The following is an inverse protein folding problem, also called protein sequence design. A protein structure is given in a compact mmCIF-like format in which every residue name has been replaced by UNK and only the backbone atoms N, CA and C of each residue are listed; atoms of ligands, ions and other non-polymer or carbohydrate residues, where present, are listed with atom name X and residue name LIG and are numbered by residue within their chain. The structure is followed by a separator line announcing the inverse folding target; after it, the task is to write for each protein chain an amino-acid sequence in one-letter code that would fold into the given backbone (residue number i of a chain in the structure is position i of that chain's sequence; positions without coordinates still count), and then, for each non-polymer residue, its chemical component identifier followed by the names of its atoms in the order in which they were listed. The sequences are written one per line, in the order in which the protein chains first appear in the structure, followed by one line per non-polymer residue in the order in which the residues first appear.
data_IF_649578789517
#
_entry.id   IF_649578789517
#
_cell.length_a   1.000
_cell.length_b   1.000
_cell.length_c   1.000
_cell.angle_alpha   90.00
_cell.angle_beta   90.00
_cell.angle_gamma   90.00
#
_symmetry.space_group_name_H-M   'P 1'
#
loop_
_entity.id
_entity.type
_entity.pdbx_description
1 polymer ?
#
# COMPACT_ATOMS: atom_id res chain seq x y z
N UNK A 1 10.72 -9.65 -15.28
CA UNK A 1 10.88 -10.49 -14.36
C UNK A 1 11.38 -10.05 -12.68
N UNK A 2 10.47 -9.88 -11.95
CA UNK A 2 11.15 -9.25 -11.14
C UNK A 2 11.77 -10.20 -10.08
N UNK A 3 13.14 -9.25 -9.22
CA UNK A 3 14.04 -10.13 -8.90
C UNK A 3 13.31 -11.25 -7.61
N UNK A 4 12.61 -10.42 -6.83
CA UNK A 4 11.45 -11.43 -5.51
C UNK A 4 11.19 -12.61 -6.03
N UNK A 5 10.43 -12.88 -7.70
CA UNK A 5 9.86 -13.58 -8.29
C UNK A 5 10.86 -15.26 -8.31
N UNK A 6 11.66 -14.87 -8.70
CA UNK A 6 13.45 -15.83 -8.30
C UNK A 6 13.80 -16.08 -7.63
N UNK A 7 13.44 -14.70 -6.20
CA UNK A 7 14.04 -15.48 -4.62
C UNK A 7 12.93 -16.51 -3.97
N UNK A 8 12.01 -17.01 -5.12
CA UNK A 8 11.18 -18.26 -4.86
C UNK A 8 12.14 -19.35 -4.49
N UNK A 9 13.06 -19.42 -5.46
CA UNK A 9 13.96 -20.44 -5.60
C UNK A 9 15.11 -19.72 -3.50
N UNK A 10 15.16 -21.05 -2.85
CA UNK A 10 16.18 -20.81 -1.98
C UNK A 10 17.45 -20.42 -2.62
N UNK A 11 18.42 -21.18 -3.46
CA UNK A 11 19.58 -21.19 -4.12
C UNK A 11 19.30 -20.07 -5.00
N UNK A 12 18.59 -19.56 -5.72
CA UNK A 12 18.50 -18.24 -6.35
C UNK A 12 18.74 -16.97 -5.57
N UNK A 13 17.76 -17.18 -3.71
CA UNK A 13 17.63 -16.04 -3.09
C UNK A 13 19.07 -15.97 -2.58
N UNK A 14 19.90 -17.54 -1.95
CA UNK A 14 21.37 -17.13 -1.50
C UNK A 14 21.86 -16.22 -2.79
N UNK A 15 22.18 -16.70 -3.57
CA UNK A 15 22.78 -15.63 -4.43
C UNK A 15 22.76 -14.11 -4.10
N UNK A 16 20.96 -13.85 -4.30
CA UNK A 16 20.95 -12.63 -4.22
C UNK A 16 21.00 -11.69 -3.28
N UNK A 17 21.03 -12.53 -2.34
CA UNK A 17 21.41 -12.12 -0.63
C UNK A 17 22.62 -11.99 -0.07
N UNK A 18 23.60 -12.96 -0.49
CA UNK A 18 24.98 -13.19 -0.16
C UNK A 18 25.68 -13.26 -1.55
N UNK A 19 25.73 -14.00 -2.53
CA UNK A 19 26.79 -13.57 -3.55
C UNK A 19 27.19 -12.40 -4.11
N UNK A 20 26.07 -11.77 -4.65
CA UNK A 20 25.96 -10.79 -5.62
C UNK A 20 26.02 -9.37 -4.19
N UNK A 21 25.81 -9.29 -3.20
CA UNK A 21 27.09 -8.33 -2.48
C UNK A 21 28.36 -8.36 -2.27
N UNK A 22 28.63 -9.69 -2.28
CA UNK A 22 29.96 -9.92 -2.43
C UNK A 22 30.94 -9.90 -3.71
N UNK A 23 30.56 -10.15 -4.61
CA UNK A 23 31.01 -10.51 -5.94
C UNK A 23 30.87 -8.60 -6.37
N UNK A 24 29.63 -7.86 -5.95
CA UNK A 24 29.81 -6.56 -6.53
C UNK A 24 30.07 -5.03 -5.65
N UNK A 25 29.74 -5.61 -5.15
CA UNK A 25 30.13 -4.85 -3.34
C UNK A 25 31.52 -5.20 -2.45
N UNK A 26 31.77 -6.08 -2.76
CA UNK A 26 33.06 -6.39 -1.64
C UNK A 26 32.58 -7.54 -0.23
N UNK A 27 31.11 -6.82 0.27
CA UNK A 27 30.29 -7.02 1.41
C UNK A 27 30.83 -8.39 1.54
N UNK A 28 31.49 -8.76 2.64
CA UNK A 28 31.61 -9.97 3.31
C UNK A 28 30.37 -10.64 4.61
N UNK A 29 29.58 -10.91 4.57
CA UNK A 29 28.47 -11.16 5.49
C UNK A 29 29.32 -12.15 6.79
N UNK A 30 29.48 -11.89 7.82
CA UNK A 30 29.55 -13.24 9.00
C UNK A 30 28.50 -13.92 9.35
N UNK A 31 28.63 -14.94 9.28
CA UNK A 31 27.85 -16.24 9.64
C UNK A 31 26.34 -15.70 9.93
N UNK A 32 26.80 -15.61 11.46
CA UNK A 32 25.84 -14.49 12.64
C UNK A 32 24.78 -13.94 11.44
N UNK A 33 25.58 -12.75 10.68
CA UNK A 33 24.53 -11.64 9.76
C UNK A 33 23.91 -12.30 9.06
N UNK A 34 24.49 -13.15 8.04
CA UNK A 34 23.97 -13.96 6.81
C UNK A 34 22.99 -14.78 7.95
N UNK A 35 22.74 -15.62 8.78
CA UNK A 35 21.90 -16.19 9.62
C UNK A 35 20.39 -14.82 9.60
N UNK A 36 20.52 -14.18 10.22
CA UNK A 36 19.55 -12.45 10.30
C UNK A 36 18.77 -12.63 9.16
N UNK A 37 19.66 -12.51 7.91
CA UNK A 37 19.48 -11.93 6.80
C UNK A 37 18.46 -13.13 6.36
N UNK A 38 18.82 -14.71 6.33
CA UNK A 38 18.12 -15.73 6.10
C UNK A 38 17.05 -15.52 6.63
N UNK A 39 16.86 -15.78 8.19
CA UNK A 39 15.60 -15.68 8.76
C UNK A 39 14.46 -14.42 8.51
N UNK A 40 15.13 -13.32 8.45
CA UNK A 40 14.25 -12.34 7.99
C UNK A 40 13.62 -12.55 6.17
N UNK A 41 14.67 -13.24 5.38
CA UNK A 41 13.92 -13.76 4.21
C UNK A 41 13.08 -15.30 4.44
N UNK A 42 13.00 -16.09 5.19
CA UNK A 42 12.13 -17.13 5.31
C UNK A 42 11.09 -16.38 5.50
N UNK A 43 11.25 -15.83 6.62
CA UNK A 43 9.71 -14.55 7.21
C UNK A 43 8.95 -14.23 6.65
N UNK A 44 9.85 -13.58 5.45
CA UNK A 44 8.81 -12.18 4.63
C UNK A 44 8.06 -13.23 3.45
N UNK A 45 9.19 -14.80 3.18
CA UNK A 45 8.33 -16.03 1.97
C UNK A 45 7.49 -16.69 2.69
N UNK A 46 7.58 -16.78 4.46
CA UNK A 46 6.50 -17.14 5.00
C UNK A 46 4.73 -16.96 4.50
N UNK A 47 4.74 -15.93 4.55
CA UNK A 47 3.24 -15.18 4.00
C UNK A 47 3.12 -16.28 2.52
N UNK A 48 3.88 -16.15 1.66
CA UNK A 48 3.75 -16.00 -0.13
C UNK A 48 4.00 -17.89 -0.15
N UNK A 49 4.50 -18.64 0.75
CA UNK A 49 4.17 -20.08 0.37
C UNK A 49 2.87 -20.88 1.26
N UNK A 50 2.57 -20.07 2.23
CA UNK A 50 0.92 -20.10 2.72
C UNK A 50 -0.20 -19.88 2.03
N UNK A 51 -0.12 -18.64 0.94
CA UNK A 51 -0.75 -18.23 0.27
C UNK A 51 -0.88 -19.14 -1.11
N UNK A 52 0.32 -19.67 -1.68
CA UNK A 52 0.27 -20.44 -3.15
C UNK A 52 0.02 -22.07 -2.23
N UNK A 53 -0.12 -22.26 -1.00
CA UNK A 53 -0.97 -23.65 -0.33
C UNK A 53 -2.54 -23.08 -0.43
N UNK A 54 -2.70 -22.15 -0.34
CA UNK A 54 -4.43 -21.55 -0.01
C UNK A 54 -4.82 -21.52 -1.48
N UNK A 55 -4.15 -20.94 -2.27
CA UNK A 55 -3.92 -21.09 -3.66
C UNK A 55 -5.01 -22.06 -4.36
N UNK A 56 -4.21 -23.64 -4.19
CA UNK A 56 -4.18 -24.96 -4.33
C UNK A 56 -5.78 -25.51 -3.81
N UNK A 57 -5.95 -24.87 -3.01
CA UNK A 57 -7.32 -25.20 -1.93
C UNK A 57 -6.96 -26.82 -1.29
N UNK A 58 -6.19 -26.65 -1.01
CA UNK A 58 -5.77 -28.26 -0.38
C UNK A 58 -7.09 -28.66 0.93
N UNK A 59 -6.90 -29.98 1.48
CA UNK A 59 -7.99 -30.07 2.32
C UNK A 59 -7.22 -29.02 3.75
N UNK A 60 -8.14 -28.46 4.50
CA UNK A 60 -7.51 -27.67 5.74
C UNK A 60 -7.08 -26.44 5.13
N UNK A 61 -7.68 -25.97 4.11
CA UNK A 61 -6.82 -24.31 3.50
C UNK A 61 -7.68 -23.39 4.55
N UNK A 62 -8.60 -23.82 4.99
CA UNK A 62 -9.67 -22.57 5.14
C UNK A 62 -8.90 -22.17 6.79
N UNK A 63 -8.22 -23.18 7.60
CA UNK A 63 -7.35 -22.54 8.51
C UNK A 63 -6.06 -21.81 8.30
N UNK A 64 -5.99 -22.63 7.22
CA UNK A 64 -4.55 -21.48 6.50
C UNK A 64 -4.82 -20.32 6.33
N UNK A 65 -6.17 -20.09 5.33
CA UNK A 65 -6.67 -18.71 5.70
C UNK A 65 -6.75 -17.97 6.69
N UNK A 66 -6.92 -18.46 7.53
CA UNK A 66 -7.63 -17.76 8.87
C UNK A 66 -5.79 -17.68 9.82
N UNK A 67 -5.09 -18.52 9.26
CA UNK A 67 -4.07 -18.39 10.03
C UNK A 67 -3.08 -16.78 8.84
N UNK A 68 -3.47 -17.00 7.81
CA UNK A 68 -2.82 -15.80 6.67
C UNK A 68 -3.72 -14.31 7.59
N UNK A 69 -5.05 -14.18 7.81
CA UNK A 69 -5.31 -13.30 8.26
C UNK A 69 -4.69 -12.94 9.51
N UNK A 70 -4.36 -13.45 10.54
CA UNK A 70 -4.11 -13.51 11.55
C UNK A 70 -2.71 -12.56 11.32
N UNK A 71 -1.56 -13.60 10.48
CA UNK A 71 -0.22 -12.54 10.41
C UNK A 71 -0.47 -11.46 10.10
N UNK A 72 -1.18 -11.58 8.58
CA UNK A 72 -1.40 -10.27 7.84
C UNK A 72 -2.51 -9.71 7.71
N UNK A 73 -3.33 -8.93 8.62
CA UNK A 73 -4.66 -8.76 7.62
C UNK A 73 -4.96 -7.81 6.83
N UNK A 74 -4.20 -6.94 6.59
CA UNK A 74 -4.46 -6.04 5.24
C UNK A 74 -3.75 -7.02 4.37
N UNK A 75 -2.95 -7.33 4.13
CA UNK A 75 -2.34 -7.97 2.84
C UNK A 75 -3.28 -9.39 2.59
N UNK A 76 -4.14 -9.60 3.64
CA UNK A 76 -5.01 -10.55 3.65
C UNK A 76 -6.59 -9.81 2.97
N UNK A 77 -6.67 -8.96 3.07
CA UNK A 77 -7.92 -8.62 2.87
C UNK A 77 -7.73 -7.67 1.41
N UNK A 78 -6.44 -7.54 0.78
CA UNK A 78 -5.99 -7.00 -0.51
C UNK A 78 -6.32 -8.12 -2.06
N UNK A 79 -5.77 -9.67 -1.01
CA UNK A 79 -5.63 -10.64 -2.05
C UNK A 79 -6.68 -11.17 -2.10
N UNK A 80 -7.12 -11.36 -3.33
CA UNK A 80 -8.26 -12.02 -3.96
C UNK A 80 -8.37 -13.81 -3.51
N UNK A 81 -7.23 -14.30 -3.44
CA UNK A 81 -6.98 -15.93 -3.06
C UNK A 81 -7.83 -16.14 -1.55
N UNK A 82 -6.99 -15.01 -0.68
CA UNK A 82 -7.39 -14.75 0.50
C UNK A 82 -8.72 -14.25 1.30
N UNK A 83 -8.94 -13.62 0.34
CA UNK A 83 -10.89 -12.80 0.77
C UNK A 83 -11.72 -13.72 0.60
N UNK A 84 -12.70 -13.89 1.78
CA UNK A 84 -13.73 -14.48 2.34
C UNK A 84 -14.73 -14.72 1.35
N UNK A 85 -15.29 -13.26 0.45
CA UNK A 85 -16.20 -12.68 -0.13
C UNK A 85 -15.41 -11.97 -1.61
N UNK A 86 -15.55 -12.92 -2.79
CA UNK A 86 -14.65 -12.22 -4.09
C UNK A 86 -15.48 -11.27 -4.63
N UNK A 87 -16.81 -11.64 -4.56
CA UNK A 87 -18.13 -10.53 -5.49
C UNK A 87 -17.33 -8.98 -4.72
N UNK A 88 -17.41 -8.90 -3.25
CA UNK A 88 -17.44 -7.85 -2.83
C UNK A 88 -16.03 -7.39 -3.33
N UNK A 89 -15.39 -8.01 -3.01
CA UNK A 89 -14.09 -7.41 -3.51
C UNK A 89 -13.84 -7.00 -4.81
N UNK A 90 -13.96 -7.88 -5.81
CA UNK A 90 -14.72 -7.14 -7.27
C UNK A 90 -15.28 -6.37 -7.53
N UNK A 91 -16.53 -6.09 -6.54
CA UNK A 91 -17.00 -4.39 -6.36
C UNK A 91 -16.35 -3.17 -6.07
N UNK A 92 -15.51 -3.57 -4.78
CA UNK A 92 -14.89 -2.51 -4.47
C UNK A 92 -13.92 -1.92 -5.46
N UNK A 93 -13.28 -2.84 -6.19
CA UNK A 93 -11.94 -3.14 -7.25
C UNK A 93 -12.45 -2.38 -8.39
N UNK A 94 -13.67 -2.77 -8.65
CA UNK A 94 -14.78 -1.75 -9.83
C UNK A 94 -14.61 -0.28 -9.22
N UNK A 95 -15.22 0.22 -8.03
CA UNK A 95 -15.42 1.31 -7.92
C UNK A 95 -14.08 1.51 -7.60
N UNK A 96 -12.98 1.61 -6.83
CA UNK A 96 -11.77 2.56 -6.70
C UNK A 96 -11.22 2.71 -8.12
N UNK A 97 -11.44 1.66 -9.37
CA UNK A 97 -10.73 1.88 -10.53
C UNK A 97 -11.97 2.90 -11.56
N UNK A 98 -13.24 2.96 -11.00
CA UNK A 98 -14.11 4.10 -11.62
C UNK A 98 -13.71 5.12 -10.94
N UNK A 99 -13.62 5.54 -9.64
CA UNK A 99 -12.61 6.67 -8.93
C UNK A 99 -11.55 6.75 -9.75
N UNK A 100 -10.71 6.26 -9.69
CA UNK A 100 -9.57 6.14 -10.32
C UNK A 100 -9.46 7.10 -12.19
N UNK A 101 -10.61 7.15 -12.99
CA UNK A 101 -10.65 7.65 -13.43
C UNK A 101 -11.38 9.38 -13.84
N UNK A 102 -11.78 9.64 -12.07
CA UNK A 102 -12.20 11.13 -12.30
C UNK A 102 -10.98 11.63 -11.57
N UNK A 103 -10.48 13.16 -12.00
CA UNK A 103 -9.80 13.91 -11.91
C UNK A 103 -10.09 14.76 -10.41
N UNK A 104 -9.00 14.34 -9.18
CA UNK A 104 -8.96 14.76 -8.48
C UNK A 104 -8.89 16.27 -8.51
N UNK A 105 -9.75 17.21 -7.76
CA UNK A 105 -9.53 18.35 -7.01
C UNK A 105 -8.50 19.14 -6.38
N UNK A 106 -7.57 20.44 -6.60
CA UNK A 106 -6.28 20.76 -6.34
C UNK A 106 -6.70 20.96 -5.06
N UNK A 107 -5.45 20.77 -3.93
CA UNK A 107 -5.37 20.30 -2.92
C UNK A 107 -5.61 21.64 -2.19
N UNK A 108 -6.55 21.50 -0.99
CA UNK A 108 -6.35 22.76 -0.20
C UNK A 108 -4.97 23.27 0.02
N UNK A 109 -5.21 24.83 0.61
CA UNK A 109 -4.11 25.50 0.90
C UNK A 109 -3.44 24.95 2.66
N UNK A 110 -4.65 24.42 2.90
CA UNK A 110 -4.04 23.94 4.59
C UNK A 110 -4.05 22.77 4.60
N UNK A 111 -3.58 21.72 3.39
CA UNK A 111 -3.67 20.61 3.74
C UNK A 111 -2.32 20.20 4.34
N UNK A 112 -1.77 19.88 5.08
CA UNK A 112 -0.79 18.86 5.94
C UNK A 112 0.39 19.76 6.08
N UNK A 113 1.08 19.66 7.20
CA UNK A 113 2.38 20.13 7.16
C UNK A 113 3.22 18.89 7.18
N UNK A 114 4.46 19.29 6.82
CA UNK A 114 5.56 18.56 6.22
C UNK A 114 6.83 18.81 6.98
N UNK A 115 7.44 18.08 8.04
CA UNK A 115 8.66 18.27 8.72
C UNK A 115 9.70 18.42 7.66
N UNK A 116 10.02 19.23 7.46
CA UNK A 116 11.65 19.41 6.48
C UNK A 116 12.61 19.50 7.25
N UNK A 117 13.86 17.79 6.41
CA UNK A 117 14.68 17.84 7.15
C UNK A 117 15.63 19.06 7.33
N UNK A 118 15.86 19.83 5.43
CA UNK A 118 16.50 21.38 5.76
C UNK A 118 15.77 22.33 6.15
N UNK A 119 16.43 23.19 6.63
CA UNK A 119 16.18 24.09 7.08
C UNK A 119 17.37 25.43 6.86
N UNK A 120 16.90 26.93 6.55
CA UNK A 120 17.81 27.90 6.27
C UNK A 120 18.93 27.86 7.62
N UNK A 121 18.48 27.30 8.88
CA UNK A 121 19.07 27.18 9.83
C UNK A 121 20.39 26.28 9.83
N UNK A 122 20.28 25.07 9.01
CA UNK A 122 21.55 24.38 8.60
C UNK A 122 22.37 24.37 8.20
N UNK A 123 22.45 25.79 8.05
CA UNK A 123 24.08 26.80 6.70
C UNK A 123 24.74 27.42 7.89
N UNK A 124 26.17 27.47 8.05
CA UNK A 124 26.60 28.40 8.30
C UNK A 124 26.78 29.33 8.15
N UNK A 125 26.98 30.52 8.68
CA UNK A 125 27.54 32.37 7.75
C UNK A 125 28.58 32.21 7.45
N UNK A 126 29.60 31.36 7.49
CA UNK A 126 30.61 31.27 6.90
C UNK A 126 30.72 30.37 5.70
N UNK A 127 29.56 29.63 5.36
CA UNK A 127 29.40 28.91 4.53
C UNK A 127 28.77 29.82 3.46
N UNK A 128 27.93 30.38 3.97
CA UNK A 128 27.07 31.29 2.75
C UNK A 128 27.81 32.44 2.55
N UNK A 129 28.74 32.68 2.75
CA UNK A 129 29.85 33.76 1.88
C UNK A 129 30.43 33.20 0.69
N UNK A 130 30.64 31.73 0.23
CA UNK A 130 31.16 31.14 -0.63
C UNK A 130 29.38 30.85 -1.69
N UNK A 131 29.99 31.53 -3.24
CA UNK A 131 29.08 31.58 -3.86
C UNK A 131 28.47 30.05 -4.21
N UNK A 132 29.39 28.98 -4.21
CA UNK A 132 28.76 27.74 -4.61
C UNK A 132 28.06 27.21 -3.76
N UNK A 133 28.63 27.71 -2.70
CA UNK A 133 27.62 27.04 -1.13
C UNK A 133 26.53 27.46 -1.29
N UNK A 134 26.01 28.95 -1.60
CA UNK A 134 25.45 29.60 -0.75
C UNK A 134 23.90 28.91 -2.49
N UNK A 135 24.74 28.91 -3.91
CA UNK A 135 24.02 28.09 -4.89
C UNK A 135 23.47 26.50 -4.63
N UNK A 136 23.97 26.13 -3.91
CA UNK A 136 24.19 24.28 -3.40
C UNK A 136 23.17 24.71 -2.39
N UNK A 137 22.87 25.78 -1.76
CA UNK A 137 21.91 25.32 0.01
C UNK A 137 20.24 26.16 -1.41
N UNK A 138 20.22 26.80 -2.42
CA UNK A 138 19.28 27.24 -2.91
C UNK A 138 18.72 26.09 -4.01
N UNK A 139 19.41 25.50 -4.54
CA UNK A 139 18.81 24.26 -5.16
C UNK A 139 18.75 23.22 -4.32
N UNK A 140 18.98 22.62 -3.25
CA UNK A 140 18.36 21.70 -2.36
C UNK A 140 17.76 22.05 -1.57
N UNK A 141 17.38 23.10 -1.02
CA UNK A 141 15.90 23.53 -0.41
C UNK A 141 15.06 24.18 -1.65
N UNK A 142 15.20 24.27 -2.57
CA UNK A 142 14.18 24.55 -3.95
C UNK A 142 13.71 22.68 -4.36
N UNK A 143 14.94 21.77 -4.60
CA UNK A 143 14.24 20.87 -4.36
C UNK A 143 13.26 19.92 -3.55
N UNK A 144 13.77 20.56 -2.32
CA UNK A 144 13.26 19.45 -1.01
C UNK A 144 11.65 19.97 -1.00
N UNK A 145 11.76 21.70 -0.94
CA UNK A 145 10.22 22.03 -1.37
C UNK A 145 9.52 21.43 -2.68
N UNK A 146 10.02 21.47 -3.18
CA UNK A 146 9.28 20.16 -4.73
C UNK A 146 8.79 19.20 -4.66
N UNK A 147 9.95 18.55 -3.71
CA UNK A 147 9.90 17.29 -3.47
C UNK A 147 8.39 16.61 -2.32
N UNK A 148 8.67 17.67 -1.37
CA UNK A 148 7.62 17.85 -0.71
C UNK A 148 6.17 18.24 -0.75
N UNK A 149 6.15 19.13 -1.76
CA UNK A 149 4.48 19.74 -2.42
C UNK A 149 4.27 18.84 -3.47
N UNK A 150 5.05 17.73 -4.15
CA UNK A 150 4.52 16.65 -5.18
C UNK A 150 4.14 15.64 -4.02
N UNK A 151 5.06 15.29 -2.76
CA UNK A 151 4.04 14.62 -1.70
C UNK A 151 3.24 14.80 -0.96
N UNK A 152 2.70 15.99 -0.77
CA UNK A 152 1.59 16.55 -0.46
C UNK A 152 0.09 16.28 -1.19
N UNK A 153 0.39 16.45 -2.62
CA UNK A 153 -0.13 16.86 -3.87
C UNK A 153 -0.67 14.84 -3.75
N UNK A 154 0.14 14.09 -3.94
CA UNK A 154 0.01 12.37 -3.60
C UNK A 154 -0.75 12.57 -2.97
N UNK A 155 -0.41 12.62 -1.19
CA UNK A 155 -1.15 12.32 0.04
C UNK A 155 -2.87 12.95 -0.20
N UNK A 156 -2.94 13.76 -0.20
CA UNK A 156 -4.28 14.55 -0.73
C UNK A 156 -4.99 14.10 -1.66
N UNK A 157 -4.47 13.82 -3.12
CA UNK A 157 -5.60 12.51 -4.22
C UNK A 157 -5.66 11.43 -3.56
N UNK A 158 -4.77 10.52 -2.90
CA UNK A 158 -4.93 9.27 -2.53
C UNK A 158 -6.05 9.69 -1.35
N UNK A 159 -6.37 9.88 -0.33
CA UNK A 159 -7.43 10.57 0.69
C UNK A 159 -8.08 10.89 -0.08
N UNK A 160 -8.31 11.53 -1.24
CA UNK A 160 -9.51 12.08 -1.65
C UNK A 160 -10.58 11.36 -2.58
N UNK A 161 -9.68 10.03 -3.15
CA UNK A 161 -9.90 8.86 -3.81
C UNK A 161 -10.76 8.21 -2.69
N UNK A 162 -9.85 8.11 -1.89
CA UNK A 162 -10.09 7.23 -0.88
C UNK A 162 -11.89 7.20 -0.15
N UNK A 163 -11.50 9.10 0.18
CA UNK A 163 -13.49 9.25 0.69
C UNK A 163 -14.25 9.43 -0.13
N UNK A 164 -14.05 9.27 -1.55
CA UNK A 164 -14.68 9.32 -3.28
C UNK A 164 -15.77 7.38 -3.11
N UNK A 165 -14.55 6.55 -2.94
CA UNK A 165 -15.27 5.65 -2.80
C UNK A 165 -15.75 5.19 -1.51
N UNK A 166 -15.50 6.02 -0.53
CA UNK A 166 -16.80 5.50 0.67
C UNK A 166 -17.62 5.86 0.42
N UNK A 167 -17.99 7.39 0.01
CA UNK A 167 -19.10 8.43 -0.31
C UNK A 167 -20.09 7.48 -1.51
N UNK A 168 -19.65 6.97 -2.38
CA UNK A 168 -19.88 6.55 -3.33
C UNK A 168 -20.62 4.77 -2.76
N UNK A 169 -19.98 4.13 -2.45
CA UNK A 169 -20.11 2.68 -1.54
C UNK A 169 -21.66 3.05 -0.29
N UNK A 170 -21.58 4.26 0.48
CA UNK A 170 -22.51 4.71 1.25
C UNK A 170 -23.65 5.48 0.64
N UNK A 171 -23.95 5.93 -0.42
CA UNK A 171 -24.72 6.45 -1.51
C UNK A 171 -25.49 5.08 -2.06
N UNK A 172 -24.93 3.85 -2.39
CA UNK A 172 -25.15 2.77 -2.64
C UNK A 172 -26.29 2.69 -1.82
N UNK A 173 -25.94 2.02 -0.78
CA UNK A 173 -26.38 1.45 1.09
C UNK A 173 -27.84 2.07 1.06
N UNK A 174 -27.78 3.66 0.71
CA UNK A 174 -28.90 4.29 1.25
C UNK A 174 -30.19 4.47 0.10
N UNK A 175 -29.49 4.38 -0.97
CA UNK A 175 -30.38 3.91 -2.39
C UNK A 175 -31.03 2.05 -2.12
N UNK A 176 -30.26 1.34 -1.25
CA UNK A 176 -30.74 -0.12 -1.12
C UNK A 176 -32.04 0.17 -0.53
N UNK A 177 -31.13 0.92 0.94
CA UNK A 177 -32.23 1.17 2.03
C UNK A 177 -33.25 1.60 2.10
N UNK A 178 -33.78 2.62 0.98
CA UNK A 178 -35.07 3.64 0.64
C UNK A 178 -35.94 2.68 -0.33
N UNK A 179 -34.99 1.28 -1.21
CA UNK A 179 -35.62 0.84 -2.15
C UNK A 179 -36.37 -0.09 -1.36
N UNK A 180 -35.70 -0.88 -0.09
CA UNK A 180 -36.45 -1.62 0.12
C UNK A 180 -37.27 -1.06 1.37
N UNK A 181 -37.46 0.01 1.60
CA UNK A 181 -38.43 0.93 2.64
C UNK A 181 -39.63 0.51 1.15
N UNK A 182 -39.27 1.20 -0.26
CA UNK A 182 -40.52 1.16 -1.00
C UNK A 182 -41.45 -0.41 -1.41
N UNK A 183 -40.41 -1.56 -0.99
CA UNK A 183 -41.05 -2.93 -1.41
C UNK A 183 -41.72 -2.63 0.08
N UNK A 184 -41.53 -2.87 1.12
CA UNK A 184 -42.54 -3.30 2.26
C UNK A 184 -43.78 -2.56 2.48
N UNK A 185 -43.65 -0.69 1.60
CA UNK A 185 -44.98 -0.09 1.67
C UNK A 185 -45.70 -0.81 0.61
N UNK A 186 -45.14 -1.40 -0.15
CA UNK A 186 -46.07 -1.89 -1.23
C UNK A 186 -46.76 -3.13 -0.87
N UNK A 187 -46.47 -3.78 0.19
CA UNK A 187 -46.71 -5.18 0.68
C UNK A 187 -48.10 -5.22 1.46
N UNK A 188 -48.41 -3.93 1.72
CA UNK A 188 -49.71 -4.01 2.46
C UNK A 188 -50.70 -2.76 1.75
N UNK A 189 -51.78 -4.08 1.36
CA UNK A 189 -53.02 -4.00 1.06
C UNK A 189 -53.28 -5.22 0.40
N UNK A 190 -54.34 -5.84 0.52
CA UNK A 190 -55.96 -6.00 0.90
C UNK A 190 -56.06 -6.96 2.40
N UNK A 191 -57.30 -6.38 3.60
CA UNK A 191 -57.26 -7.64 4.21
C UNK A 191 -58.89 -8.43 3.45
N UNK A 192 -58.50 -9.76 2.87
CA UNK A 192 -60.19 -10.28 2.56
C UNK A 192 -60.96 -10.45 3.63
N UNK A 193 -62.34 -9.97 3.07
CA UNK A 193 -63.34 -9.74 3.60
C UNK A 193 -64.81 -11.20 2.69
#
# INVERSE_FOLDING_TARGET
MHIRDSMKDPSIAAFWLFTFPQVVGGLNYDDDIKKKIWWQYEESFRYDKLRDIVAKRAPGWELLQEALTTIDPIRAREDPVIVKNLPHYRAKKALEAEVMKLDPPPRPEKWGELDLPLNSSSWTEEDLKKPEKFYEMTVLLNAQREMADKMLDAQWEAKWRQEKVEEEAKEMVDFLKSASHSYVSGVIIEPMT
#
